data_IF_561877469850
#
_entry.id   IF_561877469850
#
_cell.length_a   1.000
_cell.length_b   1.000
_cell.length_c   1.000
_cell.angle_alpha   90.00
_cell.angle_beta   90.00
_cell.angle_gamma   90.00
#
_symmetry.space_group_name_H-M   'P 1'
#
loop_
_entity.id
_entity.type
_entity.pdbx_description
1 polymer ?
#
# COMPACT_ATOMS: atom_id res chain seq x y z
N UNK A 1 35.22 -3.43 -27.26
CA UNK A 1 34.99 -3.34 -26.06
C UNK A 1 35.43 -4.35 -25.34
N UNK A 2 36.16 -4.29 -23.92
CA UNK A 2 36.18 -5.55 -22.94
C UNK A 2 34.85 -5.92 -22.90
N UNK A 3 33.78 -6.79 -23.01
CA UNK A 3 32.50 -7.28 -22.48
C UNK A 3 32.66 -7.86 -20.65
N UNK A 4 32.75 -7.13 -20.22
CA UNK A 4 32.06 -8.05 -18.94
C UNK A 4 30.82 -8.72 -18.81
N UNK A 5 31.25 -9.69 -18.66
CA UNK A 5 30.27 -10.65 -18.47
C UNK A 5 29.49 -10.81 -17.64
N UNK A 6 27.94 -11.45 -17.96
CA UNK A 6 26.84 -10.83 -17.31
C UNK A 6 26.92 -12.03 -16.88
N UNK A 7 27.07 -12.86 -15.26
CA UNK A 7 26.96 -13.59 -14.55
C UNK A 7 25.73 -14.78 -14.78
N UNK A 8 26.50 -15.78 -15.30
CA UNK A 8 25.65 -16.63 -15.44
C UNK A 8 24.63 -17.59 -13.79
N UNK A 9 23.96 -17.46 -13.81
CA UNK A 9 22.82 -17.59 -12.55
C UNK A 9 21.68 -18.38 -12.77
N UNK A 10 20.90 -19.16 -12.00
CA UNK A 10 20.38 -20.07 -11.58
C UNK A 10 19.02 -19.73 -12.25
N UNK A 11 18.58 -18.29 -11.86
CA UNK A 11 17.30 -18.04 -12.92
C UNK A 11 17.65 -16.64 -13.34
N UNK A 12 16.65 -15.85 -13.74
CA UNK A 12 16.71 -14.80 -14.87
C UNK A 12 16.79 -13.64 -13.49
N UNK A 13 16.02 -13.82 -12.58
CA UNK A 13 15.61 -13.30 -11.49
C UNK A 13 17.21 -12.99 -10.66
N UNK A 14 17.49 -13.81 -10.35
CA UNK A 14 19.17 -13.88 -9.77
C UNK A 14 19.83 -13.18 -10.74
N UNK A 15 19.69 -13.65 -11.77
CA UNK A 15 20.54 -12.66 -12.72
C UNK A 15 20.42 -11.12 -12.85
N UNK A 16 19.17 -10.91 -12.62
CA UNK A 16 19.22 -9.46 -12.56
C UNK A 16 20.00 -8.76 -10.76
N UNK A 17 19.47 -9.27 -10.19
CA UNK A 17 19.65 -9.16 -8.89
C UNK A 17 21.45 -9.42 -8.91
N UNK A 18 22.19 -10.12 -9.45
CA UNK A 18 23.91 -10.27 -10.11
C UNK A 18 23.89 -8.94 -10.97
N UNK A 19 23.18 -8.62 -12.16
CA UNK A 19 23.54 -7.25 -13.04
C UNK A 19 23.07 -5.72 -12.18
N UNK A 20 22.55 -5.90 -10.88
CA UNK A 20 22.06 -4.65 -9.94
C UNK A 20 23.62 -4.80 -9.06
N UNK A 21 23.93 -5.74 -8.79
CA UNK A 21 24.92 -5.59 -7.42
C UNK A 21 26.29 -5.23 -8.35
N UNK A 22 26.74 -5.68 -9.66
CA UNK A 22 27.60 -5.20 -10.14
C UNK A 22 27.20 -3.50 -11.10
N UNK A 23 26.13 -3.20 -11.15
CA UNK A 23 26.32 -1.74 -11.43
C UNK A 23 26.67 -1.37 -10.10
N UNK A 24 26.33 -1.68 -9.13
CA UNK A 24 26.47 -0.67 -8.15
C UNK A 24 27.70 -0.66 -7.54
N UNK A 25 29.01 -2.04 -7.83
CA UNK A 25 29.86 -2.17 -7.05
C UNK A 25 30.78 -0.84 -7.68
N UNK A 26 32.04 -1.09 -7.04
CA UNK A 26 33.09 -0.27 -7.55
C UNK A 26 33.86 -0.51 -8.79
N UNK A 27 33.52 0.39 -9.91
CA UNK A 27 34.06 0.29 -11.56
C UNK A 27 32.35 0.36 -12.02
N UNK A 28 31.42 -0.32 -11.38
CA UNK A 28 30.08 0.12 -12.39
C UNK A 28 29.57 1.16 -12.20
N UNK A 29 28.74 1.41 -12.45
CA UNK A 29 27.82 3.06 -13.10
C UNK A 29 27.73 3.50 -11.88
N UNK A 30 28.43 5.02 -12.08
CA UNK A 30 28.89 5.83 -11.36
C UNK A 30 27.47 6.55 -10.77
N UNK A 31 26.58 6.34 -11.39
CA UNK A 31 24.83 6.79 -11.53
C UNK A 31 24.10 5.88 -10.14
N UNK A 32 23.84 4.98 -10.51
CA UNK A 32 23.76 3.49 -9.88
C UNK A 32 24.22 3.33 -8.42
N UNK A 33 25.51 3.25 -8.20
CA UNK A 33 26.58 3.50 -7.13
C UNK A 33 25.73 4.79 -6.25
N UNK A 34 25.43 5.80 -6.45
CA UNK A 34 25.52 7.03 -5.54
C UNK A 34 23.90 6.88 -5.35
N UNK A 35 23.16 6.11 -5.73
CA UNK A 35 22.01 5.99 -5.45
C UNK A 35 21.78 5.54 -3.53
N UNK A 36 20.33 6.04 -3.45
CA UNK A 36 19.88 6.03 -1.94
C UNK A 36 18.29 5.66 -2.01
N UNK A 37 17.88 5.17 -0.87
CA UNK A 37 16.43 4.71 -0.59
C UNK A 37 16.08 6.13 -0.93
N UNK A 38 16.45 7.13 -0.55
CA UNK A 38 15.39 8.49 -0.76
C UNK A 38 15.43 9.16 -2.44
N UNK A 39 16.83 9.03 -2.61
CA UNK A 39 16.90 9.62 -4.42
C UNK A 39 16.13 8.95 -5.44
N UNK A 40 15.25 7.97 -4.96
CA UNK A 40 14.44 6.60 -5.71
C UNK A 40 13.60 6.55 -5.59
N UNK A 41 12.58 7.47 -4.63
CA UNK A 41 11.24 7.41 -4.18
C UNK A 41 10.89 8.31 -5.82
N UNK A 42 11.22 9.07 -5.84
CA UNK A 42 10.59 10.05 -7.55
C UNK A 42 10.26 8.76 -8.47
N UNK A 43 11.71 8.10 -8.78
CA UNK A 43 11.52 7.07 -10.04
C UNK A 43 10.63 5.57 -9.55
N UNK A 44 10.45 4.96 -8.21
CA UNK A 44 9.37 4.31 -7.69
C UNK A 44 8.10 4.87 -7.80
N UNK A 45 8.02 6.11 -7.80
CA UNK A 45 6.54 6.56 -8.01
C UNK A 45 6.59 6.56 -9.51
N UNK A 46 6.83 7.56 -10.68
CA UNK A 46 6.79 7.21 -11.49
C UNK A 46 6.89 5.46 -12.29
N UNK A 47 7.41 4.94 -12.18
CA UNK A 47 7.00 3.18 -12.36
C UNK A 47 5.73 3.06 -12.09
N UNK A 48 5.14 3.17 -11.11
CA UNK A 48 4.25 2.69 -10.31
C UNK A 48 3.06 3.14 -11.16
N UNK A 49 3.20 4.83 -11.51
CA UNK A 49 2.27 4.68 -12.63
C UNK A 49 2.12 4.79 -13.90
N UNK A 50 3.82 4.20 -14.35
CA UNK A 50 3.88 3.71 -15.61
C UNK A 50 2.82 2.40 -15.65
N UNK A 51 3.22 1.60 -14.55
CA UNK A 51 2.70 0.13 -14.39
C UNK A 51 0.91 0.67 -14.20
N UNK A 52 0.36 1.62 -14.11
CA UNK A 52 -1.20 1.42 -14.01
C UNK A 52 -1.40 1.88 -15.19
N UNK A 53 -1.11 2.49 -15.90
CA UNK A 53 -1.06 2.90 -17.45
C UNK A 53 -1.43 1.52 -18.45
N UNK A 54 -0.30 0.90 -18.26
CA UNK A 54 0.12 -0.39 -18.72
C UNK A 54 -1.04 -1.60 -18.47
N UNK A 55 -1.44 -1.41 -17.12
CA UNK A 55 -2.59 -1.98 -16.94
C UNK A 55 -4.08 -1.66 -17.46
N UNK A 56 -4.13 -0.11 -17.48
CA UNK A 56 -5.45 0.20 -18.07
C UNK A 56 -5.28 -0.15 -19.62
N UNK A 57 -4.43 0.25 -20.27
CA UNK A 57 -4.19 0.74 -21.76
C UNK A 57 -3.58 -0.77 -22.97
N UNK A 58 -2.27 -1.52 -21.96
CA UNK A 58 -1.24 -1.59 -22.41
C UNK A 58 -0.94 -3.17 -22.94
N UNK A 59 -0.31 -3.38 -23.93
CA UNK A 59 -0.03 -4.41 -24.25
C UNK A 59 1.01 -6.24 -23.43
N UNK A 60 0.78 -6.85 -23.90
CA UNK A 60 1.86 -7.84 -22.71
C UNK A 60 3.29 -7.29 -23.02
N UNK A 61 3.46 -6.40 -24.07
CA UNK A 61 4.82 -6.56 -23.87
C UNK A 61 5.32 -5.02 -23.10
N UNK A 62 4.02 -4.15 -23.02
CA UNK A 62 4.72 -3.16 -21.99
C UNK A 62 4.23 -3.26 -20.59
N UNK A 63 3.10 -4.73 -20.40
CA UNK A 63 3.46 -5.28 -19.31
C UNK A 63 4.08 -5.70 -18.52
N UNK A 64 5.25 -6.56 -19.62
CA UNK A 64 5.71 -7.25 -19.07
C UNK A 64 7.30 -5.75 -18.26
N UNK A 65 7.33 -5.46 -19.36
CA UNK A 65 8.27 -3.64 -19.37
C UNK A 65 7.89 -3.14 -17.38
N UNK A 66 6.70 -2.45 -18.16
CA UNK A 66 6.86 -1.76 -16.30
C UNK A 66 6.89 -2.58 -14.76
N UNK A 67 5.77 -4.44 -15.23
CA UNK A 67 6.42 -5.40 -14.26
C UNK A 67 7.76 -4.94 -13.64
N UNK A 68 8.83 -5.24 -14.72
CA UNK A 68 10.12 -5.37 -14.97
C UNK A 68 10.52 -4.16 -14.18
N UNK A 69 10.14 -2.74 -14.27
CA UNK A 69 10.55 -2.23 -13.17
C UNK A 69 10.49 -1.63 -12.41
N UNK A 70 9.01 -1.87 -11.89
CA UNK A 70 8.65 -1.72 -10.65
C UNK A 70 9.43 -3.04 -9.80
N UNK A 71 9.63 -4.00 -10.24
CA UNK A 71 10.32 -5.15 -9.60
C UNK A 71 11.91 -4.84 -9.61
N UNK A 72 12.30 -3.98 -10.18
CA UNK A 72 13.81 -3.58 -10.03
C UNK A 72 14.24 -2.86 -9.24
N UNK A 73 12.93 -1.96 -8.73
CA UNK A 73 13.00 -1.04 -7.87
C UNK A 73 13.18 -1.37 -6.64
N UNK A 74 12.20 -2.89 -5.59
CA UNK A 74 12.32 -3.98 -5.51
C UNK A 74 14.22 -4.01 -4.74
N UNK A 75 14.30 -4.97 -6.22
CA UNK A 75 15.71 -5.99 -6.22
C UNK A 75 16.72 -4.13 -5.87
N UNK A 76 16.82 -2.62 -6.53
CA UNK A 76 18.00 -1.64 -6.01
C UNK A 76 17.63 -1.67 -4.21
N UNK A 77 16.44 -1.70 -4.04
CA UNK A 77 16.51 -1.06 -2.66
C UNK A 77 16.82 -2.23 -1.50
N UNK A 78 16.38 -3.37 -2.25
CA UNK A 78 17.15 -4.55 -1.24
C UNK A 78 18.69 -4.88 -1.32
N UNK A 79 19.25 -4.55 -2.65
CA UNK A 79 21.05 -4.65 -2.45
C UNK A 79 21.74 -2.61 -2.12
N UNK A 80 20.39 -1.99 -1.95
CA UNK A 80 20.96 -0.62 -0.98
C UNK A 80 21.40 -1.21 0.33
N UNK A 81 20.18 -2.26 0.97
CA UNK A 81 19.98 -2.47 2.11
C UNK A 81 20.99 -3.50 2.83
N UNK A 82 21.65 -4.51 1.86
CA UNK A 82 22.22 -5.30 1.80
C UNK A 82 24.00 -4.38 2.06
N UNK A 83 24.37 -3.58 1.23
CA UNK A 83 25.10 -3.04 1.58
C UNK A 83 25.51 -1.92 2.54
N UNK A 84 24.72 -1.19 3.02
CA UNK A 84 24.74 -0.16 3.23
C UNK A 84 24.72 -0.46 5.27
N UNK A 85 25.46 0.26 6.17
CA UNK A 85 26.13 -0.48 7.44
C UNK A 85 24.63 -0.16 8.20
N UNK A 86 23.86 -1.41 8.99
CA UNK A 86 22.77 -1.53 9.95
C UNK A 86 21.61 -1.97 9.06
N UNK A 87 21.74 -1.63 8.20
CA UNK A 87 19.95 -2.00 7.75
C UNK A 87 20.19 -3.69 7.73
N UNK A 88 21.22 -4.44 6.66
CA UNK A 88 21.42 -6.02 7.08
C UNK A 88 20.07 -6.60 6.56
N UNK A 89 19.80 -6.72 5.56
CA UNK A 89 18.44 -7.25 4.63
C UNK A 89 18.92 -6.80 2.98
N UNK A 90 18.57 -8.44 2.62
CA UNK A 90 18.45 -8.04 1.23
C UNK A 90 17.19 -9.19 0.33
N UNK A 91 17.19 -9.22 -0.68
CA UNK A 91 15.85 -9.37 -1.50
C UNK A 91 15.29 -10.66 -1.38
N UNK A 92 16.39 -12.06 -0.83
CA UNK A 92 15.48 -12.96 0.08
C UNK A 92 15.43 -12.63 1.26
N UNK A 93 15.25 -11.92 2.43
CA UNK A 93 15.05 -11.40 3.57
C UNK A 93 13.60 -10.83 3.31
N UNK A 94 13.34 -9.81 1.75
CA UNK A 94 12.21 -9.28 1.29
C UNK A 94 10.81 -10.20 1.24
N UNK A 95 11.47 -11.28 0.26
CA UNK A 95 10.71 -12.21 -0.54
C UNK A 95 9.91 -13.33 0.86
N UNK A 96 11.08 -14.00 1.51
CA UNK A 96 11.05 -15.03 2.86
C UNK A 96 10.05 -14.17 3.52
N UNK A 97 9.89 -12.82 3.66
CA UNK A 97 9.04 -12.16 4.77
C UNK A 97 7.85 -12.22 3.99
N UNK A 98 7.56 -11.57 2.54
CA UNK A 98 6.24 -11.62 1.95
C UNK A 98 5.96 -13.40 2.10
N UNK A 99 6.65 -14.13 1.67
CA UNK A 99 5.78 -15.77 1.41
C UNK A 99 5.55 -16.30 2.91
N UNK A 100 6.15 -15.52 4.13
CA UNK A 100 5.50 -16.27 5.49
C UNK A 100 4.27 -15.73 5.71
N UNK A 101 3.90 -14.16 5.08
CA UNK A 101 3.12 -13.29 5.59
C UNK A 101 1.81 -13.57 4.89
N UNK A 102 2.12 -14.21 3.22
CA UNK A 102 0.90 -14.56 2.38
C UNK A 102 0.85 -16.03 2.95
N UNK A 103 1.27 -16.62 2.94
CA UNK A 103 1.18 -18.34 3.99
C UNK A 103 0.19 -18.65 4.97
N UNK A 104 0.92 -17.37 6.02
CA UNK A 104 0.23 -16.94 7.57
C UNK A 104 -1.68 -16.32 6.88
N UNK A 105 -1.32 -16.13 6.18
CA UNK A 105 -3.09 -14.94 5.94
C UNK A 105 -3.97 -15.97 4.81
N UNK A 106 -3.46 -16.90 4.80
CA UNK A 106 -4.07 -17.66 3.61
C UNK A 106 -4.19 -19.02 4.48
N UNK A 107 -4.93 -19.44 5.63
CA UNK A 107 -4.73 -20.35 6.33
C UNK A 107 -5.91 -21.66 5.43
N UNK A 108 -6.39 -20.87 4.65
CA UNK A 108 -7.68 -21.97 3.35
C UNK A 108 -7.03 -22.32 2.05
N UNK A 109 -5.54 -22.02 2.36
CA UNK A 109 -4.82 -22.47 0.98
C UNK A 109 -3.72 -23.35 1.62
N UNK A 110 -3.27 -23.06 2.89
CA UNK A 110 -2.42 -23.79 3.48
C UNK A 110 -2.61 -24.40 4.61
N UNK A 111 -3.69 -24.27 5.27
CA UNK A 111 -3.98 -24.80 6.46
C UNK A 111 -5.38 -25.59 6.20
N UNK A 112 -6.27 -26.12 7.52
CA UNK A 112 -7.56 -26.68 7.59
C UNK A 112 -8.65 -25.50 7.47
N UNK A 113 -8.78 -24.41 7.44
CA UNK A 113 -9.72 -23.46 7.51
C UNK A 113 -10.61 -23.45 6.10
N UNK A 114 -11.76 -23.83 6.50
CA UNK A 114 -12.36 -23.59 5.20
C UNK A 114 -13.29 -21.87 5.21
N UNK A 115 -13.19 -21.44 4.09
CA UNK A 115 -13.80 -20.04 3.55
C UNK A 115 -14.38 -20.33 2.55
N UNK A 116 -15.58 -20.17 2.75
CA UNK A 116 -16.49 -20.17 1.35
C UNK A 116 -16.54 -19.46 0.32
N UNK A 117 -16.47 -18.11 0.71
CA UNK A 117 -16.97 -16.76 -0.26
C UNK A 117 -15.11 -16.17 0.07
N UNK A 118 -15.39 -15.04 -1.26
CA UNK A 118 -14.11 -13.81 -1.13
C UNK A 118 -14.48 -13.14 -0.12
N UNK A 119 -16.16 -12.98 0.38
CA UNK A 119 -16.10 -11.95 1.63
C UNK A 119 -15.59 -12.24 3.25
N UNK A 120 -15.68 -13.89 3.31
CA UNK A 120 -15.35 -14.75 4.41
C UNK A 120 -14.07 -14.97 4.13
N UNK A 121 -13.09 -14.77 2.86
CA UNK A 121 -11.74 -14.28 2.88
C UNK A 121 -10.83 -13.33 3.25
N UNK A 122 -11.76 -12.22 3.03
CA UNK A 122 -11.18 -10.34 3.13
C UNK A 122 -11.51 -10.44 4.82
N UNK A 123 -12.97 -11.13 5.15
CA UNK A 123 -12.87 -10.75 6.62
C UNK A 123 -11.81 -11.35 7.76
N UNK A 124 -11.40 -12.96 6.81
CA UNK A 124 -10.68 -13.32 7.73
C UNK A 124 -8.55 -12.71 7.63
N UNK A 125 -8.72 -12.09 6.25
CA UNK A 125 -7.82 -11.39 6.07
C UNK A 125 -6.81 -10.18 7.28
N UNK A 126 -8.37 -9.29 7.31
CA UNK A 126 -8.43 -8.42 8.40
C UNK A 126 -8.13 -8.58 9.82
N UNK A 127 -8.75 -9.89 10.21
CA UNK A 127 -8.68 -10.05 11.26
C UNK A 127 -7.14 -10.60 11.62
N UNK A 128 -6.77 -11.41 10.84
CA UNK A 128 -5.22 -11.80 10.47
C UNK A 128 -4.35 -11.04 10.75
N UNK A 129 -4.72 -9.88 9.70
CA UNK A 129 -3.70 -8.48 10.27
C UNK A 129 -3.91 -7.80 11.13
N UNK A 130 -4.68 -7.87 12.43
CA UNK A 130 -4.94 -7.42 13.39
C UNK A 130 -4.20 -8.31 14.70
N UNK A 131 -4.27 -9.53 14.63
CA UNK A 131 -3.71 -10.27 15.34
C UNK A 131 -1.89 -10.25 14.89
N UNK A 132 -1.27 -9.60 14.03
CA UNK A 132 -0.10 -9.41 13.30
C UNK A 132 1.05 -7.99 13.96
N UNK A 133 -0.39 -7.25 14.25
CA UNK A 133 0.19 -6.32 15.04
C UNK A 133 -0.70 -5.61 15.31
N UNK A 134 -0.13 -6.46 16.97
CA UNK A 134 -1.14 -5.70 18.09
C UNK A 134 -0.50 -4.22 18.80
N UNK A 135 0.11 -3.26 18.22
CA UNK A 135 0.45 -2.42 18.17
C UNK A 135 0.00 -1.24 17.83
N UNK A 136 -1.35 -2.20 16.58
CA UNK A 136 -2.13 -0.80 15.93
C UNK A 136 -2.80 -0.71 16.64
N UNK A 137 -3.10 0.68 17.73
CA UNK A 137 -4.29 0.95 18.23
C UNK A 137 -5.24 1.36 17.63
N UNK A 138 -5.28 2.07 16.31
CA UNK A 138 -6.25 2.90 15.09
C UNK A 138 -5.99 2.21 14.39
N UNK A 139 -7.51 2.11 13.57
CA UNK A 139 -7.91 1.65 12.18
C UNK A 139 -7.18 2.21 11.16
N UNK A 140 -6.91 3.42 11.25
CA UNK A 140 -5.87 4.84 10.46
C UNK A 140 -4.42 3.96 10.16
N UNK A 141 -4.11 3.24 11.33
CA UNK A 141 -2.63 2.90 11.43
C UNK A 141 -2.06 2.25 10.17
N UNK A 142 -0.94 2.98 9.48
CA UNK A 142 -0.47 2.69 8.02
C UNK A 142 -1.12 3.04 7.25
N UNK A 143 -1.65 3.25 6.93
CA UNK A 143 -2.80 4.63 5.90
C UNK A 143 -1.16 5.49 5.18
N UNK A 144 -1.02 5.55 4.24
CA UNK A 144 -0.53 6.16 3.94
C UNK A 144 -0.56 7.23 3.06
N UNK A 145 -0.24 8.60 3.91
CA UNK A 145 -1.06 9.75 4.03
C UNK A 145 -0.63 10.35 2.44
N UNK A 146 0.40 10.14 1.84
CA UNK A 146 0.61 11.04 0.66
C UNK A 146 0.35 10.27 -0.28
N UNK A 147 -0.79 9.48 0.01
CA UNK A 147 -1.35 8.63 -1.38
C UNK A 147 -2.47 9.82 -2.42
N UNK A 148 -2.65 9.66 -3.73
CA UNK A 148 -4.06 10.55 -4.45
C UNK A 148 -4.90 10.28 -3.38
N UNK A 149 -5.55 11.64 -3.29
CA UNK A 149 -6.67 12.08 -2.56
C UNK A 149 -8.30 11.04 -2.75
N UNK A 150 -8.43 10.66 -4.12
CA UNK A 150 -9.40 9.86 -3.80
C UNK A 150 -9.13 8.17 -3.90
N UNK A 151 -7.94 7.80 -3.50
CA UNK A 151 -7.31 6.72 -2.95
C UNK A 151 -7.65 6.30 -1.51
N UNK A 152 -6.94 7.90 -1.05
CA UNK A 152 -7.13 7.85 0.54
C UNK A 152 -8.67 8.12 0.89
N UNK A 153 -9.28 8.91 0.38
CA UNK A 153 -10.60 8.72 0.98
C UNK A 153 -11.08 7.69 0.73
N UNK A 154 -11.43 6.77 -0.52
CA UNK A 154 -11.88 5.42 -0.30
C UNK A 154 -11.71 4.63 0.69
N UNK A 155 -10.09 4.54 1.09
CA UNK A 155 -9.68 4.20 1.74
C UNK A 155 -9.80 4.55 3.50
N UNK A 156 -9.97 6.04 3.58
CA UNK A 156 -10.49 6.10 5.33
C UNK A 156 -12.21 6.17 5.40
N UNK A 157 -13.03 6.11 3.96
CA UNK A 157 -14.28 5.98 4.09
C UNK A 157 -14.24 4.20 4.29
N UNK A 158 -13.34 3.60 4.33
CA UNK A 158 -13.62 1.80 4.62
C UNK A 158 -13.66 1.70 5.65
N UNK A 159 -12.24 2.54 6.17
CA UNK A 159 -12.40 2.74 7.94
C UNK A 159 -13.07 3.26 8.75
N UNK A 160 -13.72 3.87 8.07
CA UNK A 160 -14.83 4.89 9.03
C UNK A 160 -15.63 3.65 9.33
N UNK A 161 -16.70 2.92 8.04
CA UNK A 161 -16.91 1.97 8.29
C UNK A 161 -17.48 0.68 8.83
N UNK A 162 -15.85 0.18 9.12
CA UNK A 162 -15.13 -0.89 9.81
C UNK A 162 -16.00 -0.25 11.37
N UNK A 163 -15.84 0.76 11.80
CA UNK A 163 -15.99 1.40 13.35
C UNK A 163 -17.46 2.12 13.61
N UNK A 164 -18.02 1.73 12.25
CA UNK A 164 -19.51 2.48 12.32
C UNK A 164 -19.36 4.11 12.60
N UNK A 165 -18.42 4.83 12.33
CA UNK A 165 -18.58 6.27 11.97
C UNK A 165 -19.21 6.71 10.92
N UNK A 166 -19.06 5.62 9.44
CA UNK A 166 -19.98 5.67 8.80
C UNK A 166 -21.01 4.42 8.30
N UNK A 167 -21.94 4.85 7.93
CA UNK A 167 -23.18 3.65 7.37
C UNK A 167 -22.54 2.69 5.97
N UNK A 168 -22.78 1.80 6.54
CA UNK A 168 -22.06 0.64 5.15
C UNK A 168 -22.94 0.61 4.28
N UNK A 169 -24.21 0.68 4.27
CA UNK A 169 -25.59 0.52 3.40
C UNK A 169 -25.96 1.86 3.05
N UNK A 170 -25.61 3.18 3.46
CA UNK A 170 -26.07 4.33 2.70
C UNK A 170 -26.78 4.52 1.54
N UNK A 171 -27.56 4.37 0.79
CA UNK A 171 -27.55 4.89 -0.50
C UNK A 171 -26.30 5.73 -1.34
N UNK A 172 -26.09 5.18 -2.30
CA UNK A 172 -25.14 6.29 -3.13
C UNK A 172 -25.52 7.61 -3.17
N UNK A 173 -25.33 8.81 -2.50
CA UNK A 173 -25.51 10.24 -2.99
C UNK A 173 -25.74 10.75 -3.78
N UNK A 174 -24.86 10.22 -4.96
CA UNK A 174 -24.51 10.25 -6.18
C UNK A 174 -24.86 9.29 -6.76
N UNK A 175 -26.03 8.62 -8.05
CA UNK A 175 -26.10 7.59 -8.36
C UNK A 175 -25.56 7.54 -9.64
N UNK A 176 -24.04 6.69 -9.64
CA UNK A 176 -23.14 6.50 -10.88
C UNK A 176 -23.13 5.17 -10.81
N UNK A 177 -23.33 4.72 -11.89
CA UNK A 177 -23.28 3.23 -12.43
C UNK A 177 -22.25 2.51 -12.86
N UNK A 178 -21.24 3.42 -13.50
CA UNK A 178 -20.22 2.84 -14.09
C UNK A 178 -18.83 4.13 -14.00
N UNK A 179 -17.97 3.59 -14.46
CA UNK A 179 -16.33 4.44 -14.40
C UNK A 179 -16.41 5.34 -15.35
N UNK A 180 -17.10 5.23 -16.76
CA UNK A 180 -16.82 5.73 -17.60
C UNK A 180 -18.22 6.87 -17.44
N UNK A 181 -19.53 7.10 -16.56
CA UNK A 181 -20.51 7.95 -16.04
C UNK A 181 -19.40 8.24 -15.05
N UNK A 182 -18.63 7.88 -14.18
CA UNK A 182 -17.48 8.79 -13.02
C UNK A 182 -16.72 9.38 -13.53
N UNK A 183 -16.11 8.96 -14.15
CA UNK A 183 -14.89 9.77 -14.76
C UNK A 183 -15.08 11.43 -15.33
N UNK A 184 -16.19 11.47 -16.38
CA UNK A 184 -16.87 12.98 -16.66
C UNK A 184 -17.40 13.81 -15.77
N UNK A 185 -18.16 13.27 -14.24
CA UNK A 185 -18.28 14.04 -12.72
C UNK A 185 -17.39 14.61 -12.48
N UNK A 186 -16.18 13.31 -12.27
CA UNK A 186 -15.00 13.99 -11.52
C UNK A 186 -14.40 14.90 -12.18
N UNK A 187 -14.39 14.59 -13.69
CA UNK A 187 -13.49 16.05 -14.21
C UNK A 187 -14.42 17.24 -14.25
N UNK A 188 -15.73 17.08 -14.21
CA UNK A 188 -16.85 18.39 -14.40
C UNK A 188 -16.26 18.98 -13.28
N UNK A 189 -16.21 18.24 -12.07
CA UNK A 189 -15.96 18.79 -10.37
C UNK A 189 -14.75 20.02 -10.43
N UNK A 190 -13.39 19.05 -10.77
CA UNK A 190 -12.30 19.52 -11.03
C UNK A 190 -12.35 20.89 -11.81
N UNK A 191 -13.05 20.70 -12.99
CA UNK A 191 -12.95 22.00 -14.18
C UNK A 191 -14.15 22.88 -13.19
N UNK A 192 -14.81 23.06 -12.84
CA UNK A 192 -15.48 23.55 -12.17
C UNK A 192 -14.93 24.50 -10.94
N UNK A 193 -14.18 23.95 -10.15
CA UNK A 193 -13.31 24.17 -8.79
C UNK A 193 -12.32 25.36 -9.88
N UNK A 194 -11.77 24.35 -10.97
CA UNK A 194 -10.51 25.48 -11.58
C UNK A 194 -10.97 26.77 -11.70
N UNK A 195 -12.48 26.76 -12.85
CA UNK A 195 -12.90 28.03 -13.32
C UNK A 195 -13.60 29.09 -11.77
N UNK A 196 -13.48 28.88 -10.83
CA UNK A 196 -13.65 29.35 -9.24
C UNK A 196 -12.30 29.62 -8.77
N UNK A 197 -11.11 29.10 -8.95
CA UNK A 197 -10.02 29.71 -8.31
C UNK A 197 -9.62 28.31 -6.81
N UNK A 198 -10.64 27.68 -7.23
CA UNK A 198 -9.95 26.67 -6.12
C UNK A 198 -9.17 25.49 -6.47
N UNK A 199 -8.87 24.95 -5.48
CA UNK A 199 -7.61 23.94 -5.71
C UNK A 199 -8.90 22.13 -5.50
N UNK A 200 -8.99 21.73 -6.50
CA UNK A 200 -10.06 20.34 -5.96
C UNK A 200 -9.37 19.42 -5.07
N UNK A 201 -7.76 19.22 -5.38
CA UNK A 201 -7.11 18.18 -4.32
C UNK A 201 -6.85 19.01 -3.29
N UNK A 202 -6.33 19.96 -2.99
CA UNK A 202 -6.26 20.68 -1.48
C UNK A 202 -7.87 21.03 -0.75
N UNK A 203 -9.03 20.85 -1.59
CA UNK A 203 -9.82 20.69 -0.84
C UNK A 203 -10.67 19.62 -0.38
N UNK A 204 -9.85 18.52 -1.71
CA UNK A 204 -10.59 16.85 -0.97
C UNK A 204 -9.66 16.86 0.60
N UNK A 205 -8.64 16.88 0.35
CA UNK A 205 -7.08 16.72 1.20
C UNK A 205 -7.84 17.28 2.58
N UNK A 206 -8.11 18.60 2.71
CA UNK A 206 -8.79 19.16 3.63
C UNK A 206 -9.85 18.36 4.57
N UNK A 207 -10.94 17.99 3.33
CA UNK A 207 -11.84 17.16 3.70
C UNK A 207 -11.67 16.22 4.69
N UNK A 208 -10.54 15.06 3.86
CA UNK A 208 -9.95 14.06 4.67
C UNK A 208 -8.97 14.36 6.02
N UNK A 209 -8.72 15.10 5.97
CA UNK A 209 -8.37 15.37 7.71
C UNK A 209 -9.40 15.68 8.32
N UNK A 210 -10.30 15.97 8.44
CA UNK A 210 -11.71 16.45 8.91
C UNK A 210 -12.51 14.65 9.48
N UNK A 211 -12.85 13.80 8.48
CA UNK A 211 -12.86 12.76 8.41
C UNK A 211 -12.22 11.81 9.36
N UNK A 212 -10.52 11.90 9.47
CA UNK A 212 -9.57 11.52 10.20
C UNK A 212 -10.11 11.69 11.26
N UNK A 213 -9.85 12.61 11.96
CA UNK A 213 -10.27 13.55 13.53
C UNK A 213 -11.54 12.63 14.09
N UNK A 214 -12.57 12.85 13.11
CA UNK A 214 -13.84 12.02 13.21
C UNK A 214 -13.90 10.09 13.68
N UNK A 215 -12.82 9.78 12.75
CA UNK A 215 -12.81 8.42 13.05
C UNK A 215 -11.69 8.07 14.40
N UNK A 216 -10.82 9.20 14.59
CA UNK A 216 -10.15 8.97 15.84
C UNK A 216 -10.77 9.69 17.45
N UNK A 217 -11.62 10.40 16.98
CA UNK A 217 -12.70 10.44 17.90
C UNK A 217 -13.81 9.33 18.69
N UNK A 218 -14.12 8.88 17.44
CA UNK A 218 -15.07 7.73 17.50
C UNK A 218 -13.99 6.61 18.44
N UNK A 219 -12.81 6.97 17.89
CA UNK A 219 -12.07 5.21 18.90
C UNK A 219 -11.70 5.67 19.97
N UNK A 220 -11.62 6.99 20.48
CA UNK A 220 -11.60 7.59 21.63
C UNK A 220 -12.65 7.00 22.68
N UNK A 221 -14.09 7.29 21.96
CA UNK A 221 -15.23 7.20 23.05
C UNK A 221 -15.68 5.82 23.01
N UNK A 222 -14.69 5.18 21.62
CA UNK A 222 -15.31 3.43 22.03
C UNK A 222 -14.41 2.60 23.55
N UNK A 223 -13.23 2.99 23.40
CA UNK A 223 -11.97 2.95 24.40
C UNK A 223 -12.67 3.13 26.36
N UNK A 224 -12.88 4.65 25.85
CA UNK A 224 -13.59 4.78 27.31
C UNK A 224 -15.25 4.60 27.80
N UNK A 225 -16.13 3.74 27.13
CA UNK A 225 -16.90 3.22 27.07
C UNK A 225 -16.74 1.76 27.90
N UNK A 226 -15.82 1.36 27.29
CA UNK A 226 -15.13 0.18 27.52
C UNK A 226 -14.65 0.24 29.19
N UNK A 227 -13.73 1.00 28.92
CA UNK A 227 -13.48 0.84 30.53
C UNK A 227 -14.28 1.68 31.81
N UNK A 228 -15.44 2.23 31.13
CA UNK A 228 -16.70 1.83 32.63
C UNK A 228 -17.07 0.83 32.71
N UNK A 229 -17.59 -0.20 31.90
CA UNK A 229 -17.63 -1.24 32.06
C UNK A 229 -16.97 -2.49 32.77
N UNK A 230 -15.95 -2.32 33.36
CA UNK A 230 -14.01 -3.28 33.68
C UNK A 230 -14.19 -2.97 35.36
N UNK A 231 -15.75 -2.20 35.96
CA UNK A 231 -15.13 -1.96 37.48
C UNK A 231 -16.32 -2.99 38.00
N UNK A 232 -16.09 -4.38 38.67
CA UNK A 232 -17.19 -4.81 39.23
C UNK A 232 -16.77 -4.00 41.13
N UNK A 233 -17.99 -3.49 41.52
CA UNK A 233 -18.12 -2.97 43.01
C UNK A 233 -17.53 -4.23 43.73
N UNK A 234 -16.74 -4.05 44.17
CA UNK A 234 -15.94 -4.58 45.48
C UNK A 234 -17.20 -4.13 46.76
N UNK A 235 -18.10 -4.83 47.09
CA UNK A 235 -19.24 -4.34 47.88
C UNK A 235 -18.80 -5.00 48.88
N UNK A 236 -17.82 -5.27 50.06
CA UNK A 236 -17.85 -6.07 51.57
C UNK A 236 -16.62 -5.94 52.39
N UNK A 237 -17.68 -5.21 53.38
CA UNK A 237 -17.09 -4.58 54.19
C UNK A 237 -17.30 -3.74 55.88
#
# INVERSE_FOLDING_TARGET
MPETPIPDAATELDRLVAVTALLRAPGGCPWDAEQTHASLVQYLVEESHELIEAIESGSREEMIEELGDVLYQVIFHADIAANTPGERFDINDVAAHMTQKMVGRHPHVFGDLDLATAGDVENAWDAFKAEEKPERTSVLDGIPLGMPSLALADKLIGKAQKIGVLETDAPAAIPVASEDELGPLLLAIVASARAQGLDAERALRTTLRGLRAEITEAEALAAADAGIVARPSENDG
#
